data_IF_521516995569
#
_entry.id   IF_521516995569
#
_cell.length_a   1.000
_cell.length_b   1.000
_cell.length_c   1.000
_cell.angle_alpha   90.00
_cell.angle_beta   90.00
_cell.angle_gamma   90.00
#
_symmetry.space_group_name_H-M   'P 1'
#
loop_
_entity.id
_entity.type
_entity.pdbx_description
1 polymer ?
#
# COMPACT_ATOMS: atom_id res chain seq x y z
N UNK A 1 -0.04 53.07 4.47
CA UNK A 1 0.30 51.82 4.84
C UNK A 1 -0.29 50.73 3.89
N UNK A 2 0.60 49.90 3.24
CA UNK A 2 -0.70 48.98 2.11
C UNK A 2 -0.57 47.48 3.20
N UNK A 3 -1.63 46.96 3.00
CA UNK A 3 -2.08 45.68 3.62
C UNK A 3 -1.95 44.68 2.69
N UNK A 4 -0.25 44.11 2.89
CA UNK A 4 0.19 43.08 1.87
C UNK A 4 -1.50 41.71 2.29
N UNK A 5 -2.09 41.25 1.04
CA UNK A 5 -2.82 40.43 1.33
C UNK A 5 -2.23 39.11 0.98
N UNK A 6 -2.17 38.52 2.25
CA UNK A 6 -1.65 36.93 2.18
C UNK A 6 -2.25 36.10 1.16
N UNK A 7 -1.51 35.63 0.26
CA UNK A 7 -1.89 34.30 -0.53
C UNK A 7 -2.40 33.43 -0.09
N UNK A 8 -3.65 33.03 0.52
CA UNK A 8 -3.81 31.85 1.25
C UNK A 8 -3.10 30.45 0.62
N UNK A 9 -2.58 30.64 -0.76
CA UNK A 9 -2.16 29.61 -1.23
C UNK A 9 -1.09 30.00 -2.31
N UNK A 10 0.45 30.04 -1.39
CA UNK A 10 1.83 30.78 -1.93
C UNK A 10 2.60 29.93 -2.70
N UNK A 11 1.90 28.54 -2.77
CA UNK A 11 2.67 27.58 -3.87
C UNK A 11 2.82 27.87 -4.85
N UNK A 12 3.28 28.38 -5.82
CA UNK A 12 3.45 28.22 -7.35
C UNK A 12 4.13 26.98 -8.24
N UNK A 13 4.39 26.22 -7.39
CA UNK A 13 4.81 24.77 -8.38
C UNK A 13 4.49 23.67 -7.64
N UNK A 14 4.65 22.61 -7.97
CA UNK A 14 3.96 21.36 -7.50
C UNK A 14 4.99 20.48 -8.60
N UNK A 15 5.60 19.57 -8.00
CA UNK A 15 6.31 18.59 -8.27
C UNK A 15 6.19 17.21 -7.65
N UNK A 16 5.22 16.26 -9.00
CA UNK A 16 5.03 15.24 -8.20
C UNK A 16 5.69 14.06 -8.61
N UNK A 17 6.44 13.48 -7.77
CA UNK A 17 7.09 12.18 -7.85
C UNK A 17 6.25 11.13 -8.15
N UNK A 18 5.94 10.14 -8.97
CA UNK A 18 5.42 9.13 -8.91
C UNK A 18 6.63 7.93 -8.87
N UNK A 19 6.78 7.47 -7.65
CA UNK A 19 7.77 6.12 -7.74
C UNK A 19 6.85 4.25 -8.04
N UNK A 20 6.96 3.89 -9.53
CA UNK A 20 6.57 2.67 -9.59
C UNK A 20 7.25 1.62 -8.42
N UNK A 21 6.61 0.43 -8.33
CA UNK A 21 6.77 -0.39 -7.42
C UNK A 21 7.19 -0.36 -6.07
N UNK A 22 7.16 0.79 -5.59
CA UNK A 22 7.64 1.14 -4.06
C UNK A 22 6.56 1.28 -3.58
N UNK A 23 6.27 0.07 -2.92
CA UNK A 23 4.81 0.17 -1.85
C UNK A 23 5.15 1.41 -0.24
N UNK A 24 4.73 1.89 0.05
CA UNK A 24 4.30 2.98 0.84
C UNK A 24 5.30 2.53 2.09
N UNK A 25 4.86 1.14 2.60
CA UNK A 25 5.97 0.34 4.06
C UNK A 25 7.37 0.36 3.55
N UNK A 26 7.91 0.32 2.05
CA UNK A 26 9.13 0.14 1.78
C UNK A 26 10.11 1.85 1.53
N UNK A 27 9.08 2.74 1.69
CA UNK A 27 9.28 3.82 2.21
C UNK A 27 9.32 4.67 3.76
N UNK A 28 8.20 4.36 4.02
CA UNK A 28 7.98 5.06 5.51
C UNK A 28 7.40 4.07 6.53
N UNK A 29 7.11 2.92 6.14
CA UNK A 29 6.44 1.54 6.96
C UNK A 29 7.30 0.96 8.34
N UNK A 30 8.55 1.68 8.25
CA UNK A 30 9.77 1.26 9.26
C UNK A 30 10.14 2.82 9.99
N UNK A 31 9.35 4.13 9.74
CA UNK A 31 9.26 5.26 10.32
C UNK A 31 8.77 4.90 11.97
N UNK A 32 8.41 3.99 12.29
CA UNK A 32 8.04 3.99 13.78
C UNK A 32 9.34 3.60 14.57
N UNK A 33 10.63 3.06 14.21
CA UNK A 33 12.43 2.86 14.81
C UNK A 33 12.53 4.68 14.84
N UNK A 34 11.90 5.22 14.25
CA UNK A 34 12.55 6.44 14.22
C UNK A 34 12.09 7.39 14.81
N UNK A 35 10.56 7.56 14.78
CA UNK A 35 9.69 8.09 15.57
C UNK A 35 7.74 7.35 15.91
N UNK A 36 9.00 6.41 17.95
CA UNK A 36 7.87 5.87 18.12
C UNK A 36 6.16 5.94 18.37
N UNK A 37 5.91 7.79 18.00
CA UNK A 37 3.99 7.89 18.16
C UNK A 37 3.66 7.58 16.83
N UNK A 38 4.16 7.62 15.48
CA UNK A 38 3.60 7.47 14.63
C UNK A 38 3.12 5.69 14.70
N UNK A 39 2.26 5.49 14.05
CA UNK A 39 1.30 4.08 13.84
C UNK A 39 2.30 3.77 12.94
N UNK A 40 3.14 2.94 12.64
CA UNK A 40 3.88 2.00 11.48
C UNK A 40 4.26 0.59 12.46
N UNK A 41 4.66 -0.10 11.77
CA UNK A 41 5.07 -1.35 11.60
C UNK A 41 6.16 -1.50 12.66
N UNK A 42 6.15 -3.07 13.67
CA UNK A 42 6.88 -2.98 14.27
C UNK A 42 8.07 -4.81 13.99
N UNK A 43 7.29 -4.98 13.17
CA UNK A 43 8.21 -5.90 12.42
C UNK A 43 6.80 -7.73 12.58
N UNK A 44 6.08 -7.45 13.62
CA UNK A 44 5.11 -8.55 14.06
C UNK A 44 4.07 -8.62 13.23
N UNK A 45 3.80 -8.17 12.14
CA UNK A 45 2.84 -7.51 11.14
C UNK A 45 2.77 -9.09 9.91
N UNK A 46 1.92 -9.68 9.86
CA UNK A 46 1.74 -11.45 9.11
C UNK A 46 0.69 -10.96 8.43
N UNK A 47 0.60 -11.77 6.75
CA UNK A 47 -0.66 -12.24 5.85
C UNK A 47 -0.76 -13.33 6.10
N UNK A 48 -1.75 -14.06 5.88
CA UNK A 48 -2.28 -15.58 5.76
C UNK A 48 -1.53 -16.09 4.69
N UNK A 49 -1.18 -17.38 4.53
CA UNK A 49 -0.50 -17.98 3.44
C UNK A 49 -1.55 -17.88 2.22
N UNK A 50 -1.53 -17.74 1.26
CA UNK A 50 -2.60 -18.09 0.16
C UNK A 50 -3.31 -19.17 -0.28
N UNK A 51 -3.13 -20.30 0.21
CA UNK A 51 -3.42 -21.53 0.33
C UNK A 51 -4.67 -21.83 1.38
N UNK A 52 -5.39 -20.80 1.28
CA UNK A 52 -6.24 -19.98 2.13
C UNK A 52 -7.82 -21.40 2.48
N UNK A 53 -7.64 -22.05 2.64
CA UNK A 53 -8.66 -23.28 2.87
C UNK A 53 -8.58 -24.26 4.05
N UNK A 54 -7.07 -24.61 4.37
CA UNK A 54 -6.89 -25.01 5.03
C UNK A 54 -6.62 -24.84 6.62
N UNK A 55 -7.11 -25.56 7.61
CA UNK A 55 -6.82 -24.95 8.81
C UNK A 55 -5.54 -25.11 9.47
N UNK A 56 -4.28 -24.19 9.55
CA UNK A 56 -3.21 -23.99 9.67
C UNK A 56 -2.19 -23.99 8.73
N UNK A 57 -2.32 -23.70 7.59
CA UNK A 57 -1.76 -22.61 6.37
C UNK A 57 -0.92 -21.31 7.56
N UNK A 58 0.03 -21.74 7.04
CA UNK A 58 1.55 -20.82 7.38
C UNK A 58 0.93 -19.34 7.79
N UNK A 59 1.71 -18.39 8.03
CA UNK A 59 1.70 -16.89 8.20
C UNK A 59 2.81 -16.73 7.31
N UNK A 60 2.60 -15.31 6.79
CA UNK A 60 4.05 -14.43 5.98
C UNK A 60 4.19 -13.66 6.67
N UNK A 61 5.20 -13.27 7.30
CA UNK A 61 5.51 -12.76 8.09
C UNK A 61 5.76 -11.01 7.27
N UNK A 62 5.62 -9.61 7.91
CA UNK A 62 6.11 -8.71 6.89
C UNK A 62 7.44 -8.64 7.81
N UNK A 63 8.44 -7.66 6.38
CA UNK A 63 9.97 -7.76 6.99
C UNK A 63 10.45 -6.90 5.20
N UNK A 64 11.49 -6.13 6.01
CA UNK A 64 12.38 -5.30 5.17
C UNK A 64 13.40 -5.62 4.21
N UNK A 65 12.98 -6.58 3.65
CA UNK A 65 13.72 -7.82 3.20
C UNK A 65 13.27 -8.16 1.56
N UNK A 66 12.31 -7.26 0.92
CA UNK A 66 11.04 -7.25 -0.26
C UNK A 66 12.53 -7.50 -1.42
N UNK A 67 12.48 -8.99 -2.23
CA UNK A 67 13.20 -8.64 -2.99
C UNK A 67 12.15 -8.22 -4.40
N UNK A 68 13.00 -7.98 -4.99
CA UNK A 68 12.53 -7.65 -6.89
C UNK A 68 11.72 -9.20 -6.89
N UNK A 69 10.50 -9.41 -7.26
CA UNK A 69 9.74 -10.87 -7.65
C UNK A 69 9.86 -10.94 -8.87
N UNK A 70 10.20 -11.75 -9.38
CA UNK A 70 9.71 -12.53 -11.06
C UNK A 70 9.52 -13.86 -10.90
N UNK A 71 8.06 -14.13 -11.37
CA UNK A 71 7.36 -13.09 -12.19
C UNK A 71 6.66 -12.19 -11.81
N UNK A 72 6.64 -10.41 -12.27
CA UNK A 72 6.13 -9.51 -12.26
C UNK A 72 4.41 -9.63 -11.54
N UNK A 73 3.75 -9.54 -10.52
CA UNK A 73 2.30 -10.19 -10.42
C UNK A 73 1.44 -9.26 -11.60
N UNK A 74 0.23 -9.33 -12.01
CA UNK A 74 -0.62 -9.12 -12.71
C UNK A 74 -0.87 -7.47 -11.73
N UNK A 75 -0.96 -6.24 -13.00
CA UNK A 75 -1.26 -4.81 -12.34
C UNK A 75 -2.88 -4.48 -12.59
N UNK A 76 -3.61 -5.04 -13.12
CA UNK A 76 -4.77 -5.13 -13.50
C UNK A 76 -5.55 -4.73 -12.36
N UNK A 77 -6.38 -3.61 -12.19
CA UNK A 77 -7.85 -3.96 -11.08
C UNK A 77 -8.03 -5.19 -10.63
N UNK A 78 -8.14 -5.82 -11.54
CA UNK A 78 -8.86 -8.22 -11.43
C UNK A 78 -7.58 -8.41 -11.12
N UNK A 79 -6.42 -8.22 -10.94
CA UNK A 79 -5.33 -8.68 -10.40
C UNK A 79 -5.17 -8.74 -9.14
N UNK A 80 -5.61 -7.17 -8.47
CA UNK A 80 -5.39 -6.41 -7.22
C UNK A 80 -6.33 -6.95 -6.65
N UNK A 81 -7.91 -6.84 -6.44
CA UNK A 81 -8.79 -7.70 -6.35
C UNK A 81 -8.42 -8.82 -5.75
N UNK A 82 -7.77 -9.75 -6.52
CA UNK A 82 -8.00 -11.32 -6.09
C UNK A 82 -6.43 -11.19 -5.66
N UNK A 83 -5.35 -10.20 -5.12
CA UNK A 83 -4.27 -10.40 -4.22
C UNK A 83 -5.34 -9.83 -3.44
N UNK A 84 -6.12 -9.06 -3.03
CA UNK A 84 -6.36 -8.49 -1.57
C UNK A 84 -7.82 -9.24 -0.96
N UNK A 85 -8.41 -10.11 -2.06
CA UNK A 85 -9.80 -10.75 -1.32
C UNK A 85 -9.20 -11.69 -1.60
N UNK A 86 -8.08 -12.30 -1.99
CA UNK A 86 -7.89 -13.84 -2.00
C UNK A 86 -8.83 -14.79 -2.97
N UNK A 87 -9.76 -14.05 -3.87
CA UNK A 87 -10.71 -14.42 -4.35
C UNK A 87 -10.42 -14.20 -6.00
N UNK A 88 -10.95 -14.93 -6.99
CA UNK A 88 -10.88 -14.76 -8.20
C UNK A 88 -11.97 -13.72 -8.39
N UNK A 89 -11.66 -12.54 -9.65
CA UNK A 89 -12.19 -11.68 -10.19
C UNK A 89 -13.79 -12.18 -10.85
N UNK A 90 -15.00 -11.96 -10.47
CA UNK A 90 -16.06 -11.55 -11.19
C UNK A 90 -16.69 -10.49 -11.53
N UNK A 91 -17.17 -10.31 -12.69
CA UNK A 91 -17.88 -8.94 -13.37
C UNK A 91 -18.56 -8.48 -12.27
N UNK A 92 -19.61 -9.72 -11.13
CA UNK A 92 -20.70 -9.30 -10.82
C UNK A 92 -20.07 -8.52 -9.56
N UNK A 93 -18.91 -9.17 -8.95
CA UNK A 93 -17.68 -7.98 -7.65
C UNK A 93 -17.56 -7.01 -8.11
N UNK A 94 -16.86 -6.70 -9.18
CA UNK A 94 -16.61 -5.90 -9.87
C UNK A 94 -17.84 -4.37 -9.62
N UNK A 95 -18.89 -4.19 -10.02
CA UNK A 95 -20.21 -3.91 -9.87
C UNK A 95 -20.49 -3.18 -8.03
N UNK A 96 -19.91 -4.00 -7.11
CA UNK A 96 -19.76 -3.60 -5.86
C UNK A 96 -18.52 -2.78 -5.12
N UNK A 97 -17.79 -3.37 -5.55
CA UNK A 97 -16.30 -2.33 -5.17
C UNK A 97 -16.51 -0.84 -5.31
N UNK A 98 -16.90 -0.05 -4.68
CA UNK A 98 -16.72 1.37 -4.59
C UNK A 98 -15.55 1.53 -4.12
N UNK A 99 -14.25 2.09 -4.47
CA UNK A 99 -13.45 3.20 -3.97
C UNK A 99 -13.92 4.02 -3.94
N UNK A 100 -13.96 4.61 -2.33
CA UNK A 100 -14.64 5.80 -1.78
C UNK A 100 -12.66 6.27 -1.29
#
# INVERSE_FOLDING_TARGET
>A
MILETSNPFPIKTVVVLVQENRSFDHMLGWMKSLNPEIDGVNGTESNPFPDSGQPGSGRIFFGNRSIHVDPDPGHSIQAIYEQVFGQPWTQDLGTKVKFV
#
